data_IF_743668756114
#
_entry.id   IF_743668756114
#
_cell.length_a   1.000
_cell.length_b   1.000
_cell.length_c   1.000
_cell.angle_alpha   90.00
_cell.angle_beta   90.00
_cell.angle_gamma   90.00
#
_symmetry.space_group_name_H-M   'P 1'
#
loop_
_entity.id
_entity.type
_entity.pdbx_description
1 polymer ?
#
# COMPACT_ATOMS: atom_id res chain seq x y z
N UNK A 1 9.60 7.66 16.94
CA UNK A 1 10.00 6.26 17.26
C UNK A 1 8.75 5.85 17.86
N UNK A 2 8.79 4.21 17.82
CA UNK A 2 7.53 3.36 18.46
C UNK A 2 7.85 2.98 20.05
N UNK A 3 6.50 3.77 20.70
CA UNK A 3 6.91 3.43 22.17
C UNK A 3 6.48 2.44 23.10
N UNK A 4 5.90 1.53 22.39
CA UNK A 4 5.60 0.14 22.57
C UNK A 4 5.56 -0.97 20.91
N UNK A 5 5.58 -2.20 21.46
CA UNK A 5 5.49 -3.36 20.17
C UNK A 5 3.88 -3.36 19.58
N UNK A 6 3.34 -2.70 20.10
CA UNK A 6 1.63 -2.58 19.62
C UNK A 6 1.50 -1.54 19.07
N UNK A 7 2.03 -0.24 18.88
CA UNK A 7 2.41 0.72 18.15
C UNK A 7 3.21 0.43 16.73
N UNK A 8 3.98 -0.58 16.95
CA UNK A 8 4.88 -0.73 15.66
C UNK A 8 4.21 -1.74 15.06
N UNK A 9 2.92 -3.05 15.55
CA UNK A 9 2.12 -3.36 15.00
C UNK A 9 1.31 -2.49 14.25
N UNK A 10 0.76 -1.65 14.72
CA UNK A 10 -0.57 -1.08 14.01
C UNK A 10 0.08 -0.11 13.01
N UNK A 11 1.62 0.35 13.02
CA UNK A 11 2.07 1.57 12.13
C UNK A 11 2.49 0.51 11.18
N UNK A 12 2.73 -0.63 10.75
CA UNK A 12 3.14 -1.60 9.68
C UNK A 12 1.78 -1.99 9.12
N UNK A 13 0.68 -2.40 10.25
CA UNK A 13 -0.46 -2.70 9.17
C UNK A 13 -0.72 -1.34 8.28
N UNK A 14 -0.49 -0.12 9.11
CA UNK A 14 -1.13 1.36 8.29
C UNK A 14 -0.47 1.22 6.97
N UNK A 15 1.02 1.27 7.28
CA UNK A 15 2.23 1.17 6.07
C UNK A 15 1.85 0.33 4.94
N UNK A 16 1.19 -1.70 5.43
CA UNK A 16 1.04 -2.25 4.53
C UNK A 16 -0.22 -1.55 4.00
N UNK A 17 -1.76 -1.04 4.55
CA UNK A 17 -2.27 -0.83 3.63
C UNK A 17 -2.44 0.45 2.81
N UNK A 18 -1.17 1.83 3.03
CA UNK A 18 -1.06 3.01 2.58
C UNK A 18 -0.17 2.34 1.15
N UNK A 19 0.61 1.51 1.05
CA UNK A 19 1.39 0.63 -0.03
C UNK A 19 1.16 0.22 -0.78
N UNK A 20 0.34 -0.51 -0.59
CA UNK A 20 -0.96 -1.61 -1.47
C UNK A 20 -2.30 -0.68 -1.92
N UNK A 21 -2.69 0.34 -1.61
CA UNK A 21 -3.72 0.53 -1.47
C UNK A 21 -4.30 2.53 -2.09
N UNK A 22 -3.16 2.90 -1.23
CA UNK A 22 -3.38 4.24 -1.49
C UNK A 22 -2.15 4.71 -2.62
N UNK A 23 -0.81 4.14 -2.52
CA UNK A 23 0.27 5.11 -2.83
C UNK A 23 0.34 4.99 -4.61
N UNK A 24 0.59 6.11 -5.05
CA UNK A 24 0.41 6.37 -6.87
C UNK A 24 1.65 6.09 -6.97
N UNK A 25 1.95 5.77 -7.96
CA UNK A 25 3.01 5.04 -8.43
C UNK A 25 3.32 5.53 -9.85
N UNK A 26 4.29 6.70 -10.49
CA UNK A 26 4.15 6.92 -12.20
C UNK A 26 4.61 5.95 -12.79
N UNK A 27 5.49 4.70 -12.21
CA UNK A 27 5.74 3.82 -12.85
C UNK A 27 4.70 2.98 -13.40
N UNK A 28 3.25 3.01 -12.54
CA UNK A 28 2.68 2.27 -12.62
C UNK A 28 1.26 2.70 -13.34
N UNK A 29 1.94 4.25 -14.51
CA UNK A 29 1.13 4.96 -14.82
C UNK A 29 -0.50 5.47 -14.30
N UNK A 30 0.62 6.04 -12.86
CA UNK A 30 -0.25 7.00 -11.69
C UNK A 30 -1.37 5.57 -10.96
N UNK A 31 -1.26 4.36 -11.26
CA UNK A 31 -2.53 3.63 -10.48
C UNK A 31 -1.37 3.42 -9.14
N UNK A 32 -2.51 2.82 -8.01
CA UNK A 32 -1.90 2.46 -6.75
C UNK A 32 -1.53 0.42 -7.01
N UNK A 33 -0.99 0.33 -6.50
CA UNK A 33 -0.63 -1.68 -6.56
C UNK A 33 -1.74 -2.24 -6.91
N UNK A 34 -2.57 -2.14 -6.24
CA UNK A 34 -3.86 -2.60 -5.80
C UNK A 34 -4.77 -2.38 -7.08
N UNK A 35 -4.84 -1.68 -8.25
CA UNK A 35 -5.27 -1.10 -9.21
C UNK A 35 -5.21 -1.50 -10.10
N UNK A 36 -3.32 -1.62 -10.24
CA UNK A 36 -2.56 -2.04 -11.51
C UNK A 36 -2.98 -3.55 -11.29
N UNK A 37 -2.52 -4.41 -10.45
CA UNK A 37 -2.72 -5.70 -10.57
C UNK A 37 -4.58 -6.13 -11.15
N UNK A 38 -5.35 -5.32 -10.61
CA UNK A 38 -7.01 -5.37 -10.92
C UNK A 38 -6.94 -5.12 -12.39
N UNK A 39 -6.08 -3.67 -12.76
CA UNK A 39 -6.20 -4.03 -14.37
C UNK A 39 -5.31 -4.97 -15.48
N UNK A 40 -4.62 -5.32 -14.61
CA UNK A 40 -4.43 -6.67 -15.45
C UNK A 40 -4.67 -7.88 -15.80
N UNK A 41 -5.49 -7.96 -14.87
CA UNK A 41 -6.79 -9.18 -14.54
C UNK A 41 -7.81 -9.44 -15.55
N UNK A 42 -8.20 -7.67 -16.24
CA UNK A 42 -9.33 -7.44 -16.39
C UNK A 42 -8.81 -7.31 -17.93
N UNK A 43 -7.80 -7.37 -18.61
CA UNK A 43 -7.18 -7.50 -20.08
C UNK A 43 -6.88 -9.05 -20.31
#
# INVERSE_FOLDING_TARGET
SFESVEQLASGLEDYITYYNQDRISLRLNGLSPVQFRTQALNQ
#
